data_IF_134640214187
#
_entry.id   IF_134640214187
#
_cell.length_a   1.000
_cell.length_b   1.000
_cell.length_c   1.000
_cell.angle_alpha   90.00
_cell.angle_beta   90.00
_cell.angle_gamma   90.00
#
_symmetry.space_group_name_H-M   'P 1'
#
loop_
_entity.id
_entity.type
_entity.pdbx_description
1 polymer ?
#
# COMPACT_ATOMS: atom_id res chain seq x y z
N UNK A 1 -10.70 -21.42 -0.46
CA UNK A 1 -10.45 -21.13 -1.42
C UNK A 1 -8.91 -21.19 -0.63
N UNK A 2 -7.66 -21.91 -0.49
CA UNK A 2 -6.59 -21.84 0.35
C UNK A 2 -5.84 -20.51 -0.86
N UNK A 3 -5.39 -19.74 -0.45
CA UNK A 3 -4.33 -18.70 -1.91
C UNK A 3 -2.87 -19.69 -1.80
N UNK A 4 -2.20 -19.72 -3.26
CA UNK A 4 -1.20 -20.57 -3.31
C UNK A 4 0.20 -19.71 -2.47
N UNK A 5 0.47 -20.26 -2.35
CA UNK A 5 2.11 -20.32 -1.42
C UNK A 5 2.94 -18.62 -1.85
N UNK A 6 2.47 -18.29 -3.13
CA UNK A 6 2.99 -17.70 -4.24
C UNK A 6 2.32 -15.95 -3.91
N UNK A 7 1.26 -16.13 -3.67
CA UNK A 7 0.48 -14.88 -3.30
C UNK A 7 0.89 -14.64 -1.87
N UNK A 8 1.15 -15.55 -1.12
CA UNK A 8 1.58 -15.23 0.27
C UNK A 8 2.90 -14.73 0.35
N UNK A 9 3.20 -14.94 -0.45
CA UNK A 9 5.27 -14.63 -0.63
C UNK A 9 4.96 -13.34 -1.04
N UNK A 10 4.37 -12.89 -2.16
CA UNK A 10 4.44 -11.63 -2.45
C UNK A 10 3.85 -10.33 -1.44
N UNK A 11 2.74 -11.11 -0.48
CA UNK A 11 2.60 -10.04 0.80
C UNK A 11 3.50 -9.59 1.63
N UNK A 12 4.44 -10.97 1.82
CA UNK A 12 5.71 -10.84 2.82
C UNK A 12 6.61 -9.56 2.09
N UNK A 13 6.90 -9.74 0.87
CA UNK A 13 7.88 -9.09 -0.17
C UNK A 13 7.28 -7.55 -0.17
N UNK A 14 6.11 -7.24 -0.28
CA UNK A 14 5.55 -6.07 -0.16
C UNK A 14 5.91 -5.32 1.07
N UNK A 15 5.77 -6.28 2.08
CA UNK A 15 5.72 -5.51 3.45
C UNK A 15 7.14 -4.80 3.56
N UNK A 16 7.98 -5.69 3.50
CA UNK A 16 9.56 -5.68 3.00
C UNK A 16 9.97 -4.04 2.24
N UNK A 17 9.53 -4.23 0.97
CA UNK A 17 9.42 -3.40 0.20
C UNK A 17 9.04 -1.94 0.63
N UNK A 18 7.85 -1.81 1.51
CA UNK A 18 7.20 -0.71 1.94
C UNK A 18 7.79 -0.51 2.88
N UNK A 19 8.36 -1.33 3.86
CA UNK A 19 9.38 -0.78 4.84
C UNK A 19 10.53 0.10 4.31
N UNK A 20 11.28 -0.44 3.21
CA UNK A 20 12.42 0.56 2.66
C UNK A 20 12.35 1.50 2.37
N UNK A 21 10.90 1.43 1.51
CA UNK A 21 10.67 2.92 0.33
C UNK A 21 10.45 4.23 1.60
N UNK A 22 10.25 3.63 2.65
CA UNK A 22 9.24 4.77 3.76
C UNK A 22 10.37 5.53 4.01
N UNK A 23 12.01 4.73 4.49
CA UNK A 23 13.05 5.54 5.16
C UNK A 23 13.51 6.04 3.62
N UNK A 24 13.48 5.77 2.76
CA UNK A 24 14.08 6.72 1.69
C UNK A 24 13.49 7.63 1.27
N UNK A 25 11.88 7.87 0.87
CA UNK A 25 11.28 8.66 0.56
C UNK A 25 10.84 10.13 1.48
N UNK A 26 10.99 11.08 1.00
CA UNK A 26 10.56 12.08 1.65
C UNK A 26 9.12 12.73 2.88
N UNK A 27 9.11 13.15 3.65
CA UNK A 27 8.17 12.53 4.63
C UNK A 27 6.81 13.24 4.50
N UNK A 28 7.04 13.85 3.29
CA UNK A 28 5.51 14.52 2.64
C UNK A 28 4.68 13.29 2.12
N UNK A 29 5.71 12.44 1.65
CA UNK A 29 5.02 11.37 1.15
C UNK A 29 4.56 9.91 1.62
N UNK A 30 5.60 9.85 2.95
CA UNK A 30 5.36 8.73 3.74
C UNK A 30 4.01 8.26 4.41
N UNK A 31 2.76 9.19 4.14
CA UNK A 31 1.34 8.94 4.38
C UNK A 31 0.83 7.82 3.95
N UNK A 32 0.96 8.33 2.34
CA UNK A 32 0.70 6.88 1.08
C UNK A 32 1.48 5.72 1.46
N UNK A 33 2.62 6.00 1.96
CA UNK A 33 3.70 4.35 2.02
C UNK A 33 3.04 3.89 2.82
N UNK A 34 2.87 4.38 4.05
CA UNK A 34 2.39 3.58 5.42
C UNK A 34 1.30 3.30 5.15
N UNK A 35 0.23 3.39 4.46
CA UNK A 35 -1.44 3.11 3.80
C UNK A 35 -1.06 1.83 3.41
N UNK A 36 -0.18 1.59 2.13
CA UNK A 36 0.24 0.78 1.54
C UNK A 36 1.04 -0.41 2.09
N UNK A 37 1.33 -0.02 3.05
CA UNK A 37 2.06 -0.96 4.16
C UNK A 37 1.20 -1.77 5.50
N UNK A 38 0.10 -0.42 5.92
CA UNK A 38 -1.29 -1.23 6.53
C UNK A 38 -2.01 -2.05 5.59
N UNK A 39 -2.33 -1.72 4.15
CA UNK A 39 -2.67 -2.67 3.39
C UNK A 39 -1.78 -4.25 3.07
N UNK A 40 -0.65 -4.31 2.77
CA UNK A 40 -0.05 -5.42 2.98
C UNK A 40 -0.09 -6.34 4.56
N UNK A 41 0.14 -5.56 5.62
CA UNK A 41 -0.03 -6.13 6.69
C UNK A 41 -1.55 -6.89 6.96
N UNK A 42 -2.29 -6.05 6.65
CA UNK A 42 -4.18 -6.23 7.02
C UNK A 42 -3.93 -7.89 6.03
N UNK A 43 -3.44 -7.85 4.63
CA UNK A 43 -3.70 -8.90 3.49
C UNK A 43 -2.62 -10.56 3.99
N UNK A 44 -1.91 -10.15 4.89
CA UNK A 44 -1.00 -11.04 5.52
C UNK A 44 -1.89 -11.50 7.01
N UNK A 45 -2.02 -10.33 7.76
CA UNK A 45 -3.21 -11.12 9.06
C UNK A 45 -4.08 -11.58 8.36
N UNK A 46 -5.27 -11.32 7.63
CA UNK A 46 -6.13 -12.13 7.00
C UNK A 46 -5.67 -13.59 6.75
N UNK A 47 -4.60 -13.71 6.08
CA UNK A 47 -4.21 -15.47 5.76
C UNK A 47 -3.79 -15.93 7.12
N UNK A 48 -3.17 -15.44 8.10
CA UNK A 48 -2.60 -15.83 8.92
C UNK A 48 -3.99 -16.25 10.29
N UNK A 49 -4.93 -15.63 10.18
CA UNK A 49 -6.27 -16.04 10.78
C UNK A 49 -6.95 -16.88 10.15
N UNK A 50 -6.27 -17.95 9.05
CA UNK A 50 -7.15 -18.68 7.84
C UNK A 50 -8.54 -17.62 7.09
N UNK A 51 -8.80 -16.91 6.96
CA UNK A 51 -9.61 -15.70 6.23
C UNK A 51 -10.66 -15.75 7.09
N UNK A 52 -10.48 -16.29 8.43
CA UNK A 52 -11.72 -15.74 9.56
C UNK A 52 -11.94 -14.27 9.88
N UNK A 53 -11.69 -13.39 9.73
CA UNK A 53 -11.87 -12.40 9.77
C UNK A 53 -11.54 -11.41 8.86
N UNK A 54 -13.00 -10.96 7.80
CA UNK A 54 -13.06 -10.92 6.82
C UNK A 54 -13.13 -9.07 6.68
N UNK A 55 -13.13 -8.35 8.33
CA UNK A 55 -12.92 -6.38 8.34
C UNK A 55 -11.59 -6.38 7.61
N UNK A 56 -10.61 -7.39 7.59
CA UNK A 56 -9.19 -7.24 7.20
C UNK A 56 -9.37 -6.56 6.32
N UNK A 57 -9.90 -7.51 4.95
CA UNK A 57 -10.04 -7.26 3.98
C UNK A 57 -10.43 -5.79 3.24
N UNK A 58 -11.59 -5.38 4.60
CA UNK A 58 -12.21 -3.95 3.94
C UNK A 58 -10.86 -3.09 4.76
N UNK A 59 -10.19 -3.14 5.17
CA UNK A 59 -8.76 -1.92 6.08
C UNK A 59 -8.20 -2.29 4.73
N UNK A 60 -7.76 -3.61 4.13
CA UNK A 60 -6.77 -3.22 2.83
C UNK A 60 -7.21 -2.93 2.17
N UNK A 61 -8.79 -2.66 1.49
CA UNK A 61 -9.13 -2.21 0.12
C UNK A 61 -9.41 -0.60 0.45
N UNK A 62 -9.47 -0.65 1.38
CA UNK A 62 -9.90 0.90 2.08
C UNK A 62 -8.42 1.99 1.88
N UNK A 63 -7.43 1.06 2.70
CA UNK A 63 -6.32 1.84 2.42
C UNK A 63 -5.17 1.86 1.58
N UNK A 64 -5.28 0.75 0.08
CA UNK A 64 -5.10 0.71 -0.97
C UNK A 64 -5.50 2.05 -1.51
N UNK A 65 -7.25 1.80 -1.55
CA UNK A 65 -8.19 3.25 -2.23
C UNK A 65 -7.23 4.68 -1.73
N UNK A 66 -6.93 4.80 -0.46
CA UNK A 66 -6.66 5.91 -0.07
C UNK A 66 -4.79 6.19 -0.19
N UNK A 67 -4.25 5.21 -0.11
CA UNK A 67 -3.03 5.25 -0.82
C UNK A 67 -2.65 5.50 -2.41
N UNK A 68 -3.78 5.27 -3.27
CA UNK A 68 -3.77 5.34 -4.32
C UNK A 68 -4.00 7.03 -5.01
N UNK A 69 -5.24 7.11 -3.66
CA UNK A 69 -5.59 8.20 -3.97
C UNK A 69 -5.09 9.69 -3.99
N UNK A 70 -3.71 9.47 -2.92
CA UNK A 70 -2.80 10.47 -2.55
C UNK A 70 -1.72 10.38 -3.62
N UNK A 71 -1.35 9.38 -4.30
CA UNK A 71 -0.10 9.36 -5.25
C UNK A 71 -1.10 9.73 -6.42
N UNK A 72 -2.12 9.63 -6.69
CA UNK A 72 -2.56 10.43 -7.99
C UNK A 72 -2.90 11.74 -7.68
N UNK A 73 -2.93 12.56 -6.32
CA UNK A 73 -2.65 13.99 -6.43
C UNK A 73 -1.71 14.16 -6.64
N UNK A 74 -0.94 13.25 -6.00
CA UNK A 74 0.87 13.75 -6.19
C UNK A 74 0.95 14.32 -7.80
N UNK A 75 0.90 12.87 -8.38
CA UNK A 75 1.23 13.35 -10.09
C UNK A 75 0.63 14.17 -10.63
N UNK A 76 -0.46 14.51 -10.31
CA UNK A 76 -1.42 15.77 -11.33
C UNK A 76 -0.80 16.96 -10.29
N UNK A 77 -0.48 17.14 -9.48
CA UNK A 77 0.48 18.38 -8.71
C UNK A 77 1.55 18.66 -9.44
N UNK A 78 2.33 17.42 -10.15
CA UNK A 78 3.46 17.48 -10.37
C UNK A 78 3.62 17.72 -11.59
N UNK A 79 2.83 17.11 -12.54
CA UNK A 79 2.55 17.47 -14.03
C UNK A 79 1.73 18.91 -13.64
N UNK A 80 1.25 19.51 -13.61
CA UNK A 80 0.31 21.00 -13.79
C UNK A 80 1.79 21.65 -13.28
N UNK A 81 2.70 21.01 -12.40
CA UNK A 81 4.55 22.06 -12.38
C UNK A 81 5.09 22.17 -13.18
N UNK A 82 5.05 20.65 -14.02
CA UNK A 82 5.83 20.62 -15.33
C UNK A 82 5.88 21.14 -16.29
N UNK A 83 4.24 21.60 -16.61
CA UNK A 83 3.98 22.10 -17.46
C UNK A 83 3.90 23.94 -17.51
N UNK A 84 4.22 24.38 -16.30
CA UNK A 84 4.56 25.51 -16.18
C UNK A 84 5.72 25.99 -16.34
N UNK A 85 6.81 25.39 -16.50
CA UNK A 85 8.13 25.19 -16.98
C UNK A 85 8.57 25.17 -18.32
N UNK A 86 7.75 24.91 -18.97
CA UNK A 86 7.55 24.48 -20.54
C UNK A 86 6.74 25.77 -21.07
#
# INVERSE_FOLDING_TARGET
MDLSWSTWLIHHCSVIEWMIIISMIPKRYQTAMHLNLISAWAAISWHLTHNHIEWLVLIQAATTGLANYQWYEHSKRTNSRLKKME
#
